data_IF_257939045205
#
_entry.id   IF_257939045205
#
_cell.length_a   1.000
_cell.length_b   1.000
_cell.length_c   1.000
_cell.angle_alpha   90.00
_cell.angle_beta   90.00
_cell.angle_gamma   90.00
#
_symmetry.space_group_name_H-M   'P 1'
#
loop_
_entity.id
_entity.type
_entity.pdbx_description
1 polymer ?
#
# COMPACT_ATOMS: atom_id res chain seq x y z
N UNK A 1 -7.86 -29.00 22.56
CA UNK A 1 -9.23 -30.41 22.26
C UNK A 1 -9.54 -30.80 23.46
N UNK A 2 -10.85 -30.64 23.85
CA UNK A 2 -12.16 -29.59 23.32
C UNK A 2 -12.52 -28.99 24.56
N UNK A 3 -12.68 -27.90 24.76
CA UNK A 3 -13.10 -26.82 26.25
C UNK A 3 -14.16 -26.16 25.26
N UNK A 4 -15.31 -26.73 25.64
CA UNK A 4 -16.89 -25.82 25.06
C UNK A 4 -17.29 -25.89 26.32
N UNK A 5 -17.40 -24.60 27.56
CA UNK A 5 -18.16 -25.19 28.40
C UNK A 5 -19.69 -23.77 27.79
N UNK A 6 -20.51 -24.96 28.21
CA UNK A 6 -22.22 -24.64 27.69
C UNK A 6 -22.34 -23.64 28.83
N UNK A 7 -22.62 -22.46 28.77
CA UNK A 7 -23.44 -21.84 29.46
C UNK A 7 -24.61 -21.07 28.78
N UNK A 8 -25.91 -22.15 29.02
CA UNK A 8 -27.33 -21.65 28.51
C UNK A 8 -27.17 -22.31 27.43
N UNK A 9 -26.85 -23.19 26.86
CA UNK A 9 -26.89 -23.93 25.57
C UNK A 9 -26.42 -22.95 24.20
N UNK A 10 -25.98 -21.76 24.49
CA UNK A 10 -25.45 -20.88 23.35
C UNK A 10 -23.80 -21.30 23.52
N UNK A 11 -22.95 -21.81 22.00
CA UNK A 11 -21.06 -21.59 22.31
C UNK A 11 -21.12 -20.63 21.99
N UNK A 12 -20.28 -20.09 22.90
CA UNK A 12 -19.06 -18.93 23.47
C UNK A 12 -18.07 -19.00 23.55
N UNK A 13 -17.62 -18.28 22.14
CA UNK A 13 -16.30 -18.42 21.95
C UNK A 13 -15.10 -17.82 23.04
N UNK A 14 -14.66 -18.86 23.55
CA UNK A 14 -14.00 -18.08 25.17
C UNK A 14 -12.52 -17.30 24.14
N UNK A 15 -12.44 -17.25 23.46
CA UNK A 15 -11.26 -16.58 22.65
C UNK A 15 -11.37 -15.71 21.62
N UNK A 16 -13.00 -14.56 22.19
CA UNK A 16 -13.14 -14.08 21.54
C UNK A 16 -12.90 -12.39 22.11
N UNK A 17 -12.17 -12.94 23.13
CA UNK A 17 -11.17 -11.95 23.91
C UNK A 17 -9.69 -11.73 23.57
N UNK A 18 -9.02 -12.88 23.12
CA UNK A 18 -8.33 -13.38 22.45
C UNK A 18 -7.60 -13.20 21.24
N UNK A 19 -9.10 -13.05 20.49
CA UNK A 19 -8.84 -12.42 18.88
C UNK A 19 -8.39 -11.49 18.43
N UNK A 20 -7.60 -10.39 19.74
CA UNK A 20 -7.16 -8.84 19.13
C UNK A 20 -5.62 -9.42 18.97
N UNK A 21 -5.22 -10.96 19.67
CA UNK A 21 -3.75 -10.94 19.29
C UNK A 21 -3.55 -12.26 18.53
N UNK A 22 -3.00 -12.20 17.51
CA UNK A 22 -2.75 -13.14 16.95
C UNK A 22 -2.00 -14.76 17.81
N UNK A 23 -2.08 -16.00 17.68
CA UNK A 23 -1.37 -17.31 17.74
C UNK A 23 0.27 -16.59 17.57
N UNK A 24 0.68 -16.53 16.67
CA UNK A 24 1.93 -15.91 16.28
C UNK A 24 2.45 -15.02 17.19
N UNK A 25 1.32 -13.41 17.47
CA UNK A 25 1.76 -12.84 18.60
C UNK A 25 1.89 -13.75 20.25
N UNK A 26 0.90 -14.41 20.13
CA UNK A 26 0.97 -15.08 21.32
C UNK A 26 2.44 -15.56 21.90
N UNK A 27 2.84 -16.17 20.69
CA UNK A 27 4.16 -16.78 20.96
C UNK A 27 5.43 -16.23 21.10
N UNK A 28 5.28 -14.91 20.29
CA UNK A 28 6.56 -14.11 20.26
C UNK A 28 6.13 -12.98 21.58
N UNK A 29 5.27 -13.13 22.17
CA UNK A 29 4.99 -12.55 23.35
C UNK A 29 5.67 -13.60 24.97
N UNK A 30 5.26 -14.69 24.47
CA UNK A 30 5.81 -15.49 25.36
C UNK A 30 7.28 -16.35 25.63
N UNK A 31 8.23 -15.34 24.73
CA UNK A 31 9.44 -16.08 24.24
C UNK A 31 10.01 -17.24 23.90
N UNK A 32 9.10 -17.68 23.11
CA UNK A 32 9.42 -18.75 22.19
C UNK A 32 10.38 -18.34 21.28
N UNK A 33 11.31 -19.00 20.67
CA UNK A 33 11.97 -19.02 19.76
C UNK A 33 11.52 -18.88 18.71
N UNK A 34 11.69 -17.72 18.00
CA UNK A 34 10.60 -17.49 16.52
C UNK A 34 12.24 -17.30 15.49
N UNK A 35 12.21 -18.11 14.46
CA UNK A 35 12.97 -17.45 13.18
C UNK A 35 12.72 -16.58 12.21
N UNK A 36 13.87 -15.10 12.59
CA UNK A 36 13.41 -14.14 11.85
C UNK A 36 14.48 -14.24 11.00
N UNK A 37 13.54 -14.25 9.66
CA UNK A 37 14.39 -14.02 8.40
C UNK A 37 14.81 -12.24 8.07
N UNK A 38 16.37 -12.41 7.76
CA UNK A 38 16.59 -10.84 7.86
C UNK A 38 17.29 -11.02 5.83
N UNK A 39 16.83 -11.93 5.55
CA UNK A 39 17.13 -11.22 3.84
C UNK A 39 15.77 -10.85 3.06
N UNK A 40 15.73 -9.89 2.22
CA UNK A 40 14.72 -9.78 1.76
C UNK A 40 15.04 -9.77 -0.32
N UNK A 41 13.95 -10.47 -0.47
CA UNK A 41 14.42 -11.00 -1.89
C UNK A 41 13.57 -10.14 -3.05
N UNK A 42 12.44 -8.90 -3.19
CA UNK A 42 11.87 -8.84 -3.76
C UNK A 42 11.52 -7.19 -4.07
N UNK A 43 12.15 -6.51 -2.80
CA UNK A 43 12.15 -4.54 -3.31
C UNK A 43 13.73 -4.13 -3.42
N UNK A 44 13.41 -3.66 -4.71
CA UNK A 44 14.66 -2.76 -5.12
C UNK A 44 15.47 -2.40 -3.95
N UNK A 45 16.90 -2.10 -3.89
CA UNK A 45 17.92 -1.64 -2.66
C UNK A 45 17.15 0.05 -2.69
N UNK A 46 16.97 0.06 -1.50
CA UNK A 46 16.79 1.42 -0.75
C UNK A 46 15.34 1.68 -0.89
N UNK A 47 14.52 1.03 -1.71
CA UNK A 47 12.80 1.31 -1.25
C UNK A 47 12.31 0.89 -0.05
N UNK A 48 12.70 -0.55 0.26
CA UNK A 48 12.17 -0.75 1.66
C UNK A 48 13.13 0.01 3.09
N UNK A 49 13.95 0.88 3.18
CA UNK A 49 14.82 1.61 4.02
C UNK A 49 13.76 2.16 4.73
N UNK A 50 12.80 2.79 4.25
CA UNK A 50 11.71 3.94 5.45
C UNK A 50 10.90 2.53 6.06
N UNK A 51 10.80 1.32 5.62
CA UNK A 51 9.80 0.67 6.55
C UNK A 51 11.03 -0.11 7.37
N UNK A 52 12.03 -0.01 7.04
CA UNK A 52 12.90 -1.15 8.19
C UNK A 52 13.14 -0.27 9.08
N UNK A 53 13.39 0.67 9.40
CA UNK A 53 13.94 1.29 10.26
C UNK A 53 13.22 1.58 11.37
N UNK A 54 11.70 1.82 11.40
CA UNK A 54 10.78 2.72 11.85
C UNK A 54 10.27 0.96 12.95
N UNK A 55 9.30 0.28 11.66
CA UNK A 55 8.48 -0.73 11.71
C UNK A 55 9.70 -2.49 12.15
N UNK A 56 10.81 -2.40 11.33
CA UNK A 56 11.54 -3.48 11.79
C UNK A 56 13.07 -3.48 12.81
N UNK A 57 13.12 -2.30 13.99
CA UNK A 57 14.39 -2.28 14.55
C UNK A 57 15.06 -3.35 15.10
N UNK A 58 14.21 -4.39 15.49
CA UNK A 58 14.64 -5.97 15.98
C UNK A 58 15.61 -6.77 15.25
N UNK A 59 15.27 -6.46 13.49
CA UNK A 59 15.65 -7.41 12.81
C UNK A 59 17.23 -7.37 12.76
N UNK A 60 17.87 -7.77 13.28
CA UNK A 60 19.69 -7.64 13.21
C UNK A 60 20.15 -8.46 11.69
N UNK A 61 21.16 -7.78 11.18
CA UNK A 61 21.64 -8.46 10.12
C UNK A 61 20.58 -8.57 9.20
N UNK A 62 20.14 -7.23 8.69
CA UNK A 62 19.10 -6.87 7.79
C UNK A 62 20.11 -6.85 6.58
N UNK A 63 19.54 -7.76 5.30
CA UNK A 63 20.11 -7.72 3.62
C UNK A 63 18.85 -7.56 2.43
N UNK A 64 19.69 -7.14 2.11
CA UNK A 64 19.24 -7.09 0.63
C UNK A 64 19.61 -8.30 -0.45
N UNK A 65 19.03 -8.79 -0.67
CA UNK A 65 19.60 -10.20 -1.44
C UNK A 65 19.59 -9.64 -2.92
N UNK A 66 20.45 -11.00 -3.84
CA UNK A 66 21.23 -10.39 -4.87
C UNK A 66 20.16 -9.84 -6.24
N UNK A 67 19.72 -10.24 -6.04
CA UNK A 67 18.30 -9.70 -7.43
C UNK A 67 17.82 -8.11 -7.08
N UNK A 68 17.67 -7.83 -5.76
CA UNK A 68 17.28 -6.71 -5.93
C UNK A 68 17.95 -5.58 -5.86
N UNK A 69 19.22 -5.71 -6.34
CA UNK A 69 20.29 -4.55 -6.49
C UNK A 69 19.58 -3.87 -8.07
N UNK A 70 19.76 -3.08 -8.17
CA UNK A 70 18.92 -1.72 -8.77
C UNK A 70 19.22 -2.05 -10.56
N UNK A 71 20.29 -2.78 -11.34
CA UNK A 71 21.14 -3.30 -12.37
C UNK A 71 19.88 -4.23 -12.83
N UNK A 72 19.28 -4.97 -11.96
CA UNK A 72 18.70 -5.91 -12.11
C UNK A 72 17.11 -6.13 -11.89
N UNK A 73 16.89 -5.52 -11.78
CA UNK A 73 15.87 -4.43 -11.25
C UNK A 73 15.60 -3.19 -12.63
N UNK A 74 14.77 -3.52 -13.63
CA UNK A 74 14.78 -2.81 -14.89
C UNK A 74 13.80 -1.37 -14.92
N UNK A 75 12.84 -2.29 -14.31
CA UNK A 75 11.56 -1.14 -14.12
C UNK A 75 11.78 0.00 -13.31
N UNK A 76 12.97 -0.75 -12.10
CA UNK A 76 12.59 0.34 -10.87
C UNK A 76 14.25 1.52 -11.09
N UNK A 77 15.39 0.39 -12.31
CA UNK A 77 15.93 2.16 -12.39
C UNK A 77 15.90 2.06 -13.45
N UNK A 78 14.55 2.20 -14.66
CA UNK A 78 14.03 3.36 -15.45
C UNK A 78 13.11 4.40 -14.87
N UNK A 79 12.14 3.94 -13.46
CA UNK A 79 11.44 4.92 -13.10
C UNK A 79 12.94 5.82 -12.23
N UNK A 80 13.54 5.09 -11.76
CA UNK A 80 14.06 6.28 -11.27
C UNK A 80 15.32 7.36 -11.88
N UNK A 81 15.15 6.92 -13.02
CA UNK A 81 15.84 7.46 -14.07
C UNK A 81 15.05 9.02 -14.25
N UNK A 82 13.57 8.51 -14.58
CA UNK A 82 12.66 9.33 -14.72
C UNK A 82 11.83 10.20 -14.17
N UNK A 83 12.55 9.68 -12.50
CA UNK A 83 12.08 10.77 -11.61
C UNK A 83 12.88 11.83 -11.49
N UNK A 84 14.90 11.29 -11.23
CA UNK A 84 15.66 12.12 -11.28
C UNK A 84 15.38 13.48 -12.57
N UNK A 85 15.23 12.93 -13.59
CA UNK A 85 14.53 14.05 -14.60
C UNK A 85 13.51 15.01 -14.81
N UNK A 86 12.54 14.22 -14.06
CA UNK A 86 11.42 14.43 -14.07
C UNK A 86 10.96 15.96 -12.99
N UNK A 87 11.37 15.41 -11.66
CA UNK A 87 11.35 16.29 -10.67
C UNK A 87 12.89 16.58 -10.29
N UNK A 88 14.00 16.77 -11.00
CA UNK A 88 15.63 17.15 -10.65
C UNK A 88 15.75 16.28 -9.17
N UNK A 89 15.41 15.41 -9.19
CA UNK A 89 15.47 14.73 -7.53
C UNK A 89 17.02 13.59 -8.05
N UNK A 90 17.82 13.85 -7.14
CA UNK A 90 18.74 13.15 -6.78
C UNK A 90 18.70 11.55 -6.28
N UNK A 91 19.55 10.33 -6.41
CA UNK A 91 18.64 8.97 -5.93
C UNK A 91 20.50 8.48 -5.32
N UNK A 92 20.73 8.34 -4.84
CA UNK A 92 21.66 7.77 -4.10
C UNK A 92 22.36 6.36 -5.00
N UNK A 93 23.77 6.30 -5.60
CA UNK A 93 24.29 4.85 -5.95
C UNK A 93 24.01 3.87 -6.12
N UNK A 94 23.39 3.03 -7.27
CA UNK A 94 22.81 1.64 -6.86
C UNK A 94 21.37 1.67 -5.61
N UNK A 95 21.26 2.39 -5.77
CA UNK A 95 19.58 2.50 -5.13
C UNK A 95 18.48 3.50 -5.47
N UNK A 96 17.35 2.87 -5.48
CA UNK A 96 15.95 3.68 -6.08
C UNK A 96 15.16 3.92 -4.57
N UNK A 97 15.01 5.34 -4.56
CA UNK A 97 13.71 5.75 -3.39
C UNK A 97 12.73 6.05 -3.41
N UNK A 98 11.54 5.41 -2.74
CA UNK A 98 10.29 5.83 -2.53
C UNK A 98 10.18 7.83 -3.34
N UNK A 99 9.29 8.02 -4.17
CA UNK A 99 8.78 9.12 -4.64
C UNK A 99 7.39 9.03 -3.98
N UNK A 100 7.76 10.54 -2.90
CA UNK A 100 6.47 11.43 -2.34
C UNK A 100 5.87 12.39 -2.57
N UNK A 101 4.79 12.49 -3.28
CA UNK A 101 4.03 13.56 -4.15
C UNK A 101 2.99 14.45 -3.14
N UNK A 102 3.66 15.52 -2.63
CA UNK A 102 2.63 16.16 -1.68
C UNK A 102 1.83 16.77 -2.61
N UNK A 103 0.52 16.49 -2.45
CA UNK A 103 -1.00 17.33 -3.32
C UNK A 103 -1.01 18.39 -2.60
N UNK A 104 -0.50 19.29 -2.46
CA UNK A 104 -0.86 20.69 -2.10
C UNK A 104 -2.05 21.24 -1.96
N UNK A 105 -3.15 21.67 -1.07
CA UNK A 105 -4.24 22.09 -0.74
C UNK A 105 -4.56 20.99 -1.79
N UNK A 106 -4.86 19.45 -1.56
CA UNK A 106 -6.11 18.79 -1.37
C UNK A 106 -7.05 18.37 -1.07
N UNK A 107 -8.40 18.58 -1.04
CA UNK A 107 -9.20 18.67 0.14
C UNK A 107 -9.96 17.05 0.17
N UNK A 108 -9.77 16.28 1.27
CA UNK A 108 -10.53 15.42 1.51
C UNK A 108 -11.56 15.41 1.92
N UNK A 109 -12.52 14.64 1.09
CA UNK A 109 -14.05 14.68 1.58
C UNK A 109 -14.27 13.26 2.71
N UNK A 110 -15.67 13.76 3.03
CA UNK A 110 -16.16 12.54 4.26
C UNK A 110 -17.21 11.99 3.32
N UNK A 111 -17.60 10.75 3.04
CA UNK A 111 -19.19 10.11 2.56
C UNK A 111 -19.28 8.94 3.26
N UNK A 112 -20.03 9.67 4.29
CA UNK A 112 -20.90 8.52 5.34
C UNK A 112 -19.48 7.92 6.15
N UNK A 113 -19.16 7.09 6.10
CA UNK A 113 -17.94 6.49 7.12
C UNK A 113 -16.83 6.01 6.13
N UNK A 114 -16.34 6.69 5.07
CA UNK A 114 -15.10 6.26 4.24
C UNK A 114 -15.15 7.88 3.77
N UNK A 115 -13.76 7.92 2.85
CA UNK A 115 -13.12 9.28 2.74
C UNK A 115 -13.03 9.38 1.44
N UNK A 116 -12.52 10.00 0.34
CA UNK A 116 -12.58 10.74 -1.05
C UNK A 116 -11.69 11.60 -1.15
N UNK A 117 -10.60 11.46 -1.99
CA UNK A 117 -9.97 12.60 -2.10
C UNK A 117 -9.61 12.87 -4.04
N UNK A 118 -10.19 13.45 -4.73
CA UNK A 118 -10.37 13.42 -5.97
C UNK A 118 -9.27 14.16 -6.66
N UNK A 119 -8.59 15.09 -5.77
CA UNK A 119 -7.77 16.04 -6.57
C UNK A 119 -6.20 14.78 -6.49
N UNK A 120 -6.41 13.97 -5.41
CA UNK A 120 -4.73 12.97 -5.72
C UNK A 120 -5.05 11.87 -5.84
N UNK A 121 -7.01 11.19 -6.55
CA UNK A 121 -6.77 10.51 -7.73
C UNK A 121 -6.63 10.32 -9.15
N UNK A 122 -6.35 12.43 -9.03
CA UNK A 122 -6.44 12.82 -10.57
C UNK A 122 -4.91 12.76 -10.79
N UNK A 123 -4.30 13.33 -9.60
CA UNK A 123 -2.68 13.07 -9.56
C UNK A 123 -2.23 11.73 -9.86
N UNK A 124 -2.70 11.01 -9.54
CA UNK A 124 -1.88 9.42 -9.38
C UNK A 124 -2.41 8.96 -10.66
N UNK A 125 -3.55 9.20 -10.92
CA UNK A 125 -3.99 8.65 -13.19
C UNK A 125 -2.92 9.44 -13.71
N UNK A 126 -2.30 10.55 -14.12
CA UNK A 126 -1.64 11.48 -14.40
C UNK A 126 -0.39 10.93 -14.13
N UNK A 127 0.57 10.57 -12.87
CA UNK A 127 1.47 9.86 -12.67
C UNK A 127 1.53 8.62 -13.42
N UNK A 128 0.61 7.61 -13.30
CA UNK A 128 0.86 6.48 -14.26
C UNK A 128 0.47 6.68 -15.77
N UNK A 129 -0.26 7.62 -16.33
CA UNK A 129 -0.55 8.41 -17.66
C UNK A 129 0.98 8.59 -18.01
N UNK A 130 1.48 9.62 -17.37
CA UNK A 130 3.05 10.02 -17.59
C UNK A 130 3.66 8.88 -17.70
N UNK A 131 4.13 7.60 -16.58
CA UNK A 131 4.87 6.83 -16.80
C UNK A 131 4.83 5.44 -18.06
N UNK A 132 3.55 5.37 -18.33
CA UNK A 132 3.09 4.85 -19.58
C UNK A 132 3.54 5.37 -20.60
N UNK A 133 3.78 6.64 -20.74
CA UNK A 133 4.29 7.17 -22.32
C UNK A 133 5.57 7.73 -21.98
N UNK A 134 6.06 7.97 -20.93
CA UNK A 134 7.56 8.08 -21.12
C UNK A 134 8.45 6.96 -20.71
N UNK A 135 8.15 5.58 -20.16
CA UNK A 135 8.77 4.85 -19.89
C UNK A 135 8.44 4.00 -20.43
N UNK A 136 7.44 3.67 -21.61
CA UNK A 136 6.89 2.74 -22.29
C UNK A 136 6.45 1.52 -21.20
N UNK A 137 5.73 1.64 -20.39
CA UNK A 137 5.27 0.74 -19.26
C UNK A 137 3.68 0.67 -19.74
N UNK A 138 3.35 -0.65 -19.08
CA UNK A 138 2.21 -1.31 -19.98
C UNK A 138 1.35 -0.61 -18.61
N UNK A 139 -0.57 -0.75 -18.29
CA UNK A 139 -1.40 -1.32 -17.29
C UNK A 139 -1.21 -1.91 -16.07
N UNK A 140 -0.37 -3.40 -16.85
CA UNK A 140 -0.45 -4.09 -15.89
C UNK A 140 1.09 -4.31 -15.31
N UNK A 141 1.98 -3.25 -15.19
CA UNK A 141 3.11 -2.78 -14.36
C UNK A 141 2.46 -2.14 -13.12
N UNK A 142 1.48 -1.66 -13.06
CA UNK A 142 1.02 -0.55 -12.43
C UNK A 142 -0.28 -1.76 -11.20
N UNK A 143 0.34 -1.25 -9.80
CA UNK A 143 -1.33 -1.76 -8.78
C UNK A 143 -1.16 -0.08 -8.33
N UNK A 144 -2.34 0.21 -8.17
CA UNK A 144 -3.34 0.86 -7.25
C UNK A 144 -3.90 0.97 -5.72
N UNK A 145 -3.47 1.23 -5.00
CA UNK A 145 -3.44 0.99 -3.62
C UNK A 145 -4.17 2.13 -2.95
N UNK A 146 -5.88 2.16 -2.13
CA UNK A 146 -5.89 2.83 -1.29
C UNK A 146 -6.68 2.74 -0.32
N UNK A 147 -6.55 3.15 0.98
CA UNK A 147 -6.89 2.90 1.89
C UNK A 147 -8.40 2.38 2.28
N UNK A 148 -8.92 3.46 1.49
CA UNK A 148 -10.49 4.10 1.94
C UNK A 148 -11.23 3.31 0.67
N UNK A 149 -12.48 2.20 0.91
CA UNK A 149 -13.37 2.07 -0.52
C UNK A 149 -13.92 2.99 -0.91
N UNK A 150 -14.30 4.15 -0.74
CA UNK A 150 -15.01 5.06 -1.75
C UNK A 150 -13.66 6.04 -2.65
N UNK A 151 -12.77 6.00 -2.17
CA UNK A 151 -11.49 6.55 -2.63
C UNK A 151 -11.20 5.27 -3.80
N UNK A 152 -11.58 4.44 -3.70
CA UNK A 152 -10.85 3.44 -4.30
C UNK A 152 -12.29 3.13 -5.70
N UNK A 153 -13.57 3.40 -5.33
CA UNK A 153 -14.47 3.53 -6.52
C UNK A 153 -14.68 5.01 -7.17
N UNK A 154 -14.16 5.92 -6.66
CA UNK A 154 -13.77 7.06 -7.20
C UNK A 154 -12.91 6.98 -8.40
N UNK A 155 -11.40 6.56 -8.24
CA UNK A 155 -10.10 5.98 -8.94
C UNK A 155 -11.08 5.57 -9.81
N UNK A 156 -11.78 4.19 -9.97
CA UNK A 156 -12.10 3.15 -10.60
C UNK A 156 -13.41 3.74 -11.57
N UNK A 157 -14.40 4.26 -11.09
CA UNK A 157 -15.00 5.48 -12.04
C UNK A 157 -14.40 6.35 -13.00
N UNK A 158 -13.40 7.09 -12.29
CA UNK A 158 -12.83 8.32 -13.27
C UNK A 158 -11.70 7.77 -14.39
N UNK A 159 -11.09 6.54 -14.37
CA UNK A 159 -10.15 5.66 -14.76
C UNK A 159 -11.36 5.08 -16.03
N UNK A 160 -12.61 4.33 -15.85
CA UNK A 160 -13.57 3.97 -16.89
C UNK A 160 -14.27 5.20 -17.56
N UNK A 161 -14.38 6.13 -16.84
CA UNK A 161 -14.62 7.50 -17.69
C UNK A 161 -13.86 7.82 -18.84
N UNK A 162 -12.49 7.89 -18.08
CA UNK A 162 -11.29 8.33 -19.23
C UNK A 162 -11.05 7.48 -20.65
N UNK A 163 -11.25 6.43 -19.96
CA UNK A 163 -10.92 5.24 -21.17
C UNK A 163 -12.27 5.36 -22.09
N UNK A 164 -13.34 5.45 -21.65
CA UNK A 164 -14.63 5.87 -22.60
C UNK A 164 -14.93 6.73 -23.39
N UNK A 165 -14.57 7.92 -22.90
CA UNK A 165 -13.83 9.53 -23.04
C UNK A 165 -12.66 8.92 -24.06
N UNK A 166 -12.21 8.31 -24.18
CA UNK A 166 -10.72 8.34 -25.18
C UNK A 166 -11.21 7.48 -26.41
N UNK A 167 -12.52 6.78 -26.60
CA UNK A 167 -12.83 5.68 -27.90
C UNK A 167 -13.73 6.91 -28.34
N UNK A 168 -13.74 8.11 -28.42
CA UNK A 168 -14.41 9.14 -29.04
C UNK A 168 -14.06 9.50 -30.41
N UNK A 169 -12.69 9.75 -30.51
CA UNK A 169 -11.49 10.12 -31.58
C UNK A 169 -10.80 8.87 -32.60
N UNK A 170 -11.02 7.78 -32.32
CA UNK A 170 -10.50 7.00 -33.21
C UNK A 170 -11.27 5.55 -33.36
N UNK A 171 -11.77 5.65 -34.91
CA UNK A 171 -12.95 4.39 -35.13
C UNK A 171 -11.68 3.53 -35.51
N UNK A 172 -11.31 2.34 -35.26
CA UNK A 172 -11.10 0.85 -35.46
C UNK A 172 -11.40 -0.10 -34.47
N UNK A 173 -11.92 -1.26 -34.62
CA UNK A 173 -11.82 -2.55 -33.89
C UNK A 173 -12.09 -2.98 -32.64
N UNK A 174 -13.13 -3.13 -32.21
CA UNK A 174 -12.84 -4.04 -30.82
C UNK A 174 -12.25 -5.47 -30.67
N UNK A 175 -11.12 -5.68 -29.61
CA UNK A 175 -11.36 -6.64 -29.56
C UNK A 175 -11.73 -6.93 -27.78
N UNK A 176 -12.69 -8.51 -27.41
CA UNK A 176 -13.34 -8.80 -26.40
C UNK A 176 -12.35 -9.00 -25.57
N UNK A 177 -12.08 -8.39 -24.17
CA UNK A 177 -11.59 -8.62 -23.18
C UNK A 177 -12.53 -8.52 -22.09
N UNK A 178 -12.93 -9.58 -21.39
CA UNK A 178 -13.84 -9.27 -20.09
C UNK A 178 -12.85 -9.09 -19.24
N UNK A 179 -13.55 -8.00 -18.52
CA UNK A 179 -12.90 -7.54 -17.13
C UNK A 179 -13.18 -9.01 -15.90
N UNK A 180 -12.40 -9.21 -15.37
CA UNK A 180 -12.45 -10.35 -14.06
C UNK A 180 -12.79 -9.90 -13.04
N UNK A 181 -14.67 -9.39 -13.02
CA UNK A 181 -15.07 -9.23 -11.41
C UNK A 181 -14.67 -10.48 -10.64
N UNK A 182 -13.87 -10.41 -9.25
CA UNK A 182 -14.07 -11.18 -8.40
C UNK A 182 -14.53 -10.28 -7.15
N UNK A 183 -15.90 -10.35 -6.82
CA UNK A 183 -16.46 -9.95 -5.91
C UNK A 183 -17.20 -11.11 -5.35
N UNK A 184 -17.44 -11.94 -4.42
CA UNK A 184 -18.24 -12.51 -3.67
C UNK A 184 -17.53 -12.85 -2.30
N UNK A 185 -17.72 -12.27 -0.75
CA UNK A 185 -18.26 -13.05 0.09
C UNK A 185 -18.32 -12.27 0.90
N UNK A 186 -19.81 -13.00 2.03
CA UNK A 186 -20.94 -12.29 2.79
C UNK A 186 -19.98 -11.34 3.56
N UNK A 187 -20.82 -10.19 4.24
CA UNK A 187 -21.34 -9.68 5.28
C UNK A 187 -20.97 -9.97 6.61
N UNK A 188 -20.38 -9.09 7.38
CA UNK A 188 -20.61 -8.71 8.65
C UNK A 188 -19.69 -7.76 9.55
N UNK A 189 -20.20 -6.52 9.94
CA UNK A 189 -19.87 -5.29 10.17
C UNK A 189 -19.61 -5.50 11.57
N UNK A 190 -18.29 -5.48 12.14
CA UNK A 190 -17.66 -5.31 13.28
C UNK A 190 -16.49 -3.94 13.54
N UNK A 191 -17.08 -2.61 13.69
CA UNK A 191 -16.26 -2.16 14.11
C UNK A 191 -17.01 -0.87 15.06
N UNK A 192 -16.74 -1.05 16.85
CA UNK A 192 -17.12 -0.89 17.43
C UNK A 192 -15.86 0.54 17.78
N UNK A 193 -17.02 1.24 17.90
CA UNK A 193 -15.74 3.17 18.18
C UNK A 193 -14.88 2.71 19.25
N UNK A 194 -13.49 3.28 18.96
CA UNK A 194 -12.87 3.71 19.66
C UNK A 194 -12.15 5.35 19.56
N UNK A 195 -12.25 6.52 20.99
CA UNK A 195 -12.18 7.35 20.90
C UNK A 195 -10.87 7.26 20.58
N UNK A 196 -10.16 8.95 19.98
CA UNK A 196 -9.18 9.57 19.64
C UNK A 196 -8.37 9.50 21.19
N UNK A 197 -7.40 9.31 21.58
CA UNK A 197 -5.78 10.27 21.86
C UNK A 197 -4.80 9.68 22.06
N UNK A 198 -3.58 10.57 21.38
CA UNK A 198 -2.23 10.62 21.60
C UNK A 198 -1.80 11.03 19.86
N UNK A 199 -1.62 12.51 19.84
CA UNK A 199 -0.55 13.20 19.15
C UNK A 199 0.15 13.90 20.16
N UNK A 200 1.03 13.66 20.59
CA UNK A 200 1.92 14.47 21.04
C UNK A 200 3.35 14.18 20.57
N UNK A 201 3.72 15.60 19.59
CA UNK A 201 5.09 15.35 19.24
C UNK A 201 6.14 15.89 20.56
N UNK A 202 6.90 14.85 20.38
CA UNK A 202 8.29 15.51 20.99
C UNK A 202 9.17 16.50 19.87
N UNK A 203 9.06 17.97 20.39
CA UNK A 203 10.59 19.11 20.18
C UNK A 203 11.51 18.50 20.71
N UNK A 204 12.54 17.99 20.17
CA UNK A 204 13.34 18.25 20.61
C UNK A 204 14.44 19.24 20.03
N UNK A 205 14.66 20.17 20.60
CA UNK A 205 15.37 21.32 20.54
C UNK A 205 16.78 21.09 21.50
N UNK A 206 17.70 21.05 20.22
CA UNK A 206 19.00 21.04 20.65
C UNK A 206 19.40 22.89 20.67
N UNK A 207 20.39 23.06 21.59
CA UNK A 207 20.63 24.69 22.13
C UNK A 207 22.01 23.85 22.91
N UNK A 208 23.23 24.57 23.13
CA UNK A 208 24.54 24.33 23.17
C UNK A 208 25.07 23.64 24.65
#
# INVERSE_FOLDING_TARGET
MTLMDQKEGTILNRFALDARTSILQHFKRTRNACFILNEQLRITNGQFDLAQAPIYPDVQGFAYGPNTALDKQPIAAMVDKWIQKTYELESPIDKSLPLFLHCESSVCETHQRSRVNEHQNLVAIDLIRKLIVDCSLTGEEFVLISPYRANLDSLQKTLKEQASGASGLSGTRRTNHRPYAMCHRDRRPIYRKQKSDLCRYHQASRRP
#
